data_IF_954986522790
#
_entry.id   IF_954986522790
#
_cell.length_a   1.000
_cell.length_b   1.000
_cell.length_c   1.000
_cell.angle_alpha   90.00
_cell.angle_beta   90.00
_cell.angle_gamma   90.00
#
_symmetry.space_group_name_H-M   'P 1'
#
loop_
_entity.id
_entity.type
_entity.pdbx_description
1 polymer ?
#
# COMPACT_ATOMS: atom_id res chain seq x y z
N UNK A 1 -10.38 -39.98 -9.02
CA UNK A 1 -9.56 -38.91 -9.98
C UNK A 1 -10.38 -37.63 -10.22
N UNK A 2 -11.58 -37.44 -9.55
CA UNK A 2 -12.53 -35.91 -10.22
C UNK A 2 -12.55 -35.03 -8.74
N UNK A 3 -11.94 -35.68 -7.91
CA UNK A 3 -11.96 -34.34 -6.75
C UNK A 3 -11.21 -33.18 -6.72
N UNK A 4 -9.92 -33.08 -7.41
CA UNK A 4 -8.80 -32.27 -7.68
C UNK A 4 -9.38 -30.87 -8.81
N UNK A 5 -10.09 -31.25 -10.08
CA UNK A 5 -10.62 -30.64 -10.66
C UNK A 5 -11.27 -29.83 -10.12
N UNK A 6 -12.14 -29.88 -9.36
CA UNK A 6 -13.32 -29.43 -8.78
C UNK A 6 -12.73 -28.46 -7.80
N UNK A 7 -11.41 -28.83 -7.09
CA UNK A 7 -10.88 -28.30 -5.66
C UNK A 7 -10.07 -26.89 -6.85
N UNK A 8 -9.53 -26.94 -7.74
CA UNK A 8 -8.99 -25.92 -8.62
C UNK A 8 -10.08 -24.68 -9.42
N UNK A 9 -11.45 -25.22 -9.57
CA UNK A 9 -12.29 -24.48 -9.68
C UNK A 9 -12.95 -23.40 -8.79
N UNK A 10 -12.86 -24.35 -7.72
CA UNK A 10 -13.48 -23.74 -6.42
C UNK A 10 -12.57 -22.75 -5.89
N UNK A 11 -11.35 -23.27 -6.34
CA UNK A 11 -10.33 -21.98 -5.76
C UNK A 11 -9.91 -20.68 -6.57
N UNK A 12 -10.04 -20.87 -7.91
CA UNK A 12 -10.29 -19.92 -8.76
C UNK A 12 -11.50 -19.07 -8.51
N UNK A 13 -12.42 -19.82 -8.19
CA UNK A 13 -13.53 -18.92 -7.57
C UNK A 13 -13.87 -17.85 -6.72
N UNK A 14 -12.69 -18.03 -5.50
CA UNK A 14 -12.11 -17.49 -4.68
C UNK A 14 -11.04 -16.26 -4.75
N UNK A 15 -10.42 -16.47 -5.44
CA UNK A 15 -8.90 -15.45 -6.24
C UNK A 15 -10.18 -14.61 -7.04
N UNK A 16 -11.53 -15.03 -7.21
CA UNK A 16 -12.28 -13.76 -8.46
C UNK A 16 -13.21 -12.96 -7.49
N UNK A 17 -13.55 -13.42 -6.35
CA UNK A 17 -14.32 -12.68 -5.48
C UNK A 17 -13.54 -12.15 -5.03
N UNK A 18 -12.99 -12.52 -4.47
CA UNK A 18 -11.45 -11.20 -3.52
C UNK A 18 -11.64 -10.15 -4.44
N UNK A 19 -11.62 -9.97 -5.44
CA UNK A 19 -11.03 -9.21 -6.23
C UNK A 19 -12.46 -8.10 -6.46
N UNK A 20 -13.73 -8.85 -6.46
CA UNK A 20 -14.80 -7.89 -6.60
C UNK A 20 -15.01 -7.46 -5.42
N UNK A 21 -14.67 -7.57 -4.12
CA UNK A 21 -14.77 -6.96 -2.68
C UNK A 21 -13.49 -5.82 -2.65
N UNK A 22 -12.84 -5.98 -3.06
CA UNK A 22 -11.74 -4.71 -3.56
C UNK A 22 -12.67 -3.56 -4.56
N UNK A 23 -12.69 -3.76 -5.71
CA UNK A 23 -13.54 -2.90 -6.24
C UNK A 23 -14.82 -2.58 -5.47
N UNK A 24 -15.46 -3.25 -4.89
CA UNK A 24 -16.62 -2.73 -3.99
C UNK A 24 -16.36 -1.77 -2.82
N UNK A 25 -14.98 -2.19 -2.47
CA UNK A 25 -14.97 -1.04 -1.65
C UNK A 25 -14.23 0.19 -2.27
N UNK A 26 -13.49 0.04 -3.01
CA UNK A 26 -13.22 1.29 -3.58
C UNK A 26 -14.44 2.18 -4.34
N UNK A 27 -15.58 1.67 -5.23
CA UNK A 27 -16.67 2.00 -5.07
C UNK A 27 -17.22 2.68 -4.52
N UNK A 28 -17.34 1.75 -3.21
CA UNK A 28 -18.82 2.55 -1.72
C UNK A 28 -17.79 3.76 -1.46
N UNK A 29 -16.29 3.94 -1.67
CA UNK A 29 -15.63 5.01 -0.92
C UNK A 29 -15.79 6.26 -2.19
N UNK A 30 -16.68 6.20 -3.37
CA UNK A 30 -17.08 7.05 -4.08
C UNK A 30 -18.52 7.75 -4.11
N UNK A 31 -19.44 7.51 -2.95
CA UNK A 31 -20.48 8.18 -3.21
C UNK A 31 -20.27 9.69 -3.08
N UNK A 32 -20.92 10.77 -3.68
CA UNK A 32 -20.74 12.42 -3.46
C UNK A 32 -22.17 12.37 -2.36
N UNK A 33 -21.76 12.22 -1.03
CA UNK A 33 -23.10 13.03 -0.26
C UNK A 33 -23.02 12.79 0.88
N UNK A 34 -21.61 12.08 1.74
CA UNK A 34 -21.55 12.31 2.62
C UNK A 34 -20.37 13.00 3.44
N UNK A 35 -20.52 14.20 3.83
CA UNK A 35 -19.18 14.69 4.40
C UNK A 35 -18.85 14.63 5.81
N UNK A 36 -18.18 12.84 5.73
CA UNK A 36 -16.97 12.51 6.91
C UNK A 36 -16.46 13.92 6.72
N UNK A 37 -16.37 14.73 7.80
CA UNK A 37 -15.75 15.52 7.88
C UNK A 37 -14.15 15.23 7.93
N UNK A 38 -13.08 14.53 6.88
CA UNK A 38 -12.14 14.10 7.01
C UNK A 38 -11.45 15.15 7.03
N UNK A 39 -10.63 14.85 8.33
CA UNK A 39 -9.61 15.58 8.70
C UNK A 39 -8.82 16.42 7.16
N UNK A 40 -8.64 17.56 7.41
CA UNK A 40 -7.96 18.82 6.15
C UNK A 40 -7.04 17.70 5.63
N UNK A 41 -6.65 17.40 3.98
CA UNK A 41 -5.16 16.48 3.43
C UNK A 41 -4.18 17.24 4.24
N UNK A 42 -4.06 18.22 4.32
CA UNK A 42 -2.75 18.71 5.75
C UNK A 42 -2.51 17.81 6.66
N UNK A 43 -3.25 17.70 7.72
CA UNK A 43 -3.94 17.16 8.72
C UNK A 43 -3.90 15.76 8.80
N UNK A 44 -3.94 14.64 7.73
CA UNK A 44 -3.77 13.24 7.35
C UNK A 44 -2.19 13.12 6.74
N UNK A 45 -1.84 14.31 5.84
CA UNK A 45 -0.41 14.49 5.65
C UNK A 45 0.34 15.00 6.48
N UNK A 46 0.16 15.73 7.53
CA UNK A 46 1.09 15.35 8.77
C UNK A 46 1.09 14.43 9.86
N UNK A 47 -0.17 14.04 9.66
CA UNK A 47 -0.01 12.59 10.77
C UNK A 47 0.54 11.49 9.95
N UNK A 48 0.52 11.23 8.45
CA UNK A 48 1.30 10.18 7.95
C UNK A 48 3.37 10.42 7.83
N UNK A 49 3.47 11.91 7.76
CA UNK A 49 5.12 12.27 7.94
C UNK A 49 5.17 11.89 9.29
N UNK A 50 4.57 12.67 10.52
CA UNK A 50 4.66 11.74 12.01
C UNK A 50 4.73 10.26 12.40
N UNK A 51 3.78 9.08 11.52
CA UNK A 51 4.16 7.89 11.36
C UNK A 51 5.30 7.55 10.53
N UNK A 52 5.76 7.84 10.00
CA UNK A 52 6.94 7.73 9.00
C UNK A 52 7.92 8.36 10.11
N UNK A 53 8.24 9.02 10.81
CA UNK A 53 9.12 9.32 11.80
C UNK A 53 9.35 8.01 12.71
N UNK A 54 8.32 7.84 13.30
CA UNK A 54 7.65 7.05 14.72
C UNK A 54 8.53 5.05 13.40
N UNK A 55 8.32 5.12 12.43
CA UNK A 55 8.97 4.19 11.71
C UNK A 55 10.18 4.18 11.58
N UNK A 56 10.61 5.26 11.74
CA UNK A 56 12.09 5.18 11.32
C UNK A 56 12.70 5.24 12.93
N UNK A 57 12.79 5.62 13.35
CA UNK A 57 13.19 5.11 14.79
C UNK A 57 12.75 3.70 15.31
N UNK A 58 12.00 3.44 15.23
CA UNK A 58 11.61 1.42 15.21
C UNK A 58 12.41 0.80 14.19
N UNK A 59 12.83 1.46 13.07
CA UNK A 59 14.10 0.79 11.87
C UNK A 59 15.28 0.86 12.82
N UNK A 60 15.66 1.96 12.53
CA UNK A 60 16.50 2.03 14.52
C UNK A 60 17.31 0.87 15.09
N UNK A 61 15.98 0.91 16.08
CA UNK A 61 15.94 -0.22 17.29
C UNK A 61 16.14 -1.35 16.54
N UNK A 62 15.48 -2.21 15.37
CA UNK A 62 15.42 -2.75 14.61
C UNK A 62 17.14 -3.19 14.11
N UNK A 63 17.68 -2.36 13.25
CA UNK A 63 18.50 -1.90 12.79
C UNK A 63 19.64 -2.40 13.40
N UNK A 64 19.82 -2.05 15.11
CA UNK A 64 20.34 -2.36 16.26
C UNK A 64 20.33 -3.82 16.62
N UNK A 65 18.80 -4.61 16.55
CA UNK A 65 18.96 -6.02 17.01
C UNK A 65 19.20 -6.82 15.64
N UNK A 66 19.50 -6.32 15.05
CA UNK A 66 20.08 -6.91 13.54
C UNK A 66 21.69 -6.76 13.73
N UNK A 67 22.34 -6.30 13.59
CA UNK A 67 23.41 -5.85 14.22
C UNK A 67 24.02 -6.92 15.24
N UNK A 68 23.20 -6.87 15.98
CA UNK A 68 23.42 -8.25 17.36
C UNK A 68 23.07 -9.62 16.63
N UNK A 69 22.93 -9.70 15.40
CA UNK A 69 23.81 -10.99 14.90
C UNK A 69 22.28 -12.42 14.84
N UNK A 70 20.76 -12.02 14.18
CA UNK A 70 20.40 -12.93 14.78
C UNK A 70 19.35 -14.00 13.43
N UNK A 71 19.68 -13.46 12.18
CA UNK A 71 19.52 -14.15 11.40
C UNK A 71 20.51 -14.73 10.16
N UNK A 72 20.56 -16.14 9.72
CA UNK A 72 21.20 -16.44 8.67
C UNK A 72 20.33 -17.43 7.44
N UNK A 73 19.40 -16.31 7.12
CA UNK A 73 18.18 -16.27 6.02
C UNK A 73 18.82 -15.46 4.67
N UNK A 74 19.73 -15.94 3.83
CA UNK A 74 19.37 -15.41 2.55
C UNK A 74 18.64 -14.99 1.99
N UNK A 75 17.52 -15.82 1.61
CA UNK A 75 16.34 -15.90 1.10
C UNK A 75 15.37 -14.71 1.58
N UNK A 76 15.05 -14.58 2.90
CA UNK A 76 14.33 -12.96 3.59
C UNK A 76 15.26 -12.09 3.01
N UNK A 77 17.16 -12.22 2.72
CA UNK A 77 17.41 -10.64 2.42
C UNK A 77 16.72 -10.43 0.87
N UNK A 78 16.86 -11.50 0.12
CA UNK A 78 16.89 -11.23 -1.27
C UNK A 78 15.54 -10.95 -1.08
N UNK A 79 14.13 -11.50 -0.85
CA UNK A 79 13.08 -10.77 -0.77
C UNK A 79 12.52 -9.91 -0.19
N UNK A 80 13.31 -8.93 0.84
CA UNK A 80 13.19 -8.01 1.34
C UNK A 80 13.76 -7.12 0.24
N UNK A 81 14.96 -7.28 -0.30
CA UNK A 81 15.66 -6.39 -1.37
C UNK A 81 14.26 -6.48 -2.77
N UNK A 82 13.78 -7.55 -3.04
CA UNK A 82 12.80 -7.14 -4.07
C UNK A 82 11.67 -6.50 -3.58
N UNK A 83 11.38 -6.76 -2.73
CA UNK A 83 9.86 -5.51 -2.31
C UNK A 83 10.62 -4.63 -2.06
N UNK A 84 11.63 -3.87 -1.53
CA UNK A 84 11.98 -2.84 -1.45
C UNK A 84 12.55 -1.60 -3.14
N UNK A 85 12.71 -2.33 -3.98
CA UNK A 85 12.76 -2.37 -5.61
C UNK A 85 11.22 -1.75 -5.73
N UNK A 86 10.64 -2.65 -5.53
CA UNK A 86 9.11 -2.57 -5.82
C UNK A 86 8.64 -1.14 -5.63
N UNK A 87 8.45 -1.05 -3.98
CA UNK A 87 8.12 -0.12 -3.17
C UNK A 87 8.56 1.10 -3.44
N UNK A 88 10.10 1.04 -4.25
CA UNK A 88 10.19 2.21 -4.91
C UNK A 88 10.07 2.94 -5.98
N UNK A 89 9.82 1.52 -6.96
CA UNK A 89 8.92 2.37 -8.00
C UNK A 89 7.86 2.58 -8.19
N UNK A 90 7.09 1.99 -7.43
CA UNK A 90 5.37 2.24 -6.72
C UNK A 90 5.79 3.83 -6.18
N UNK A 91 6.34 4.39 -5.37
CA UNK A 91 6.49 5.52 -4.58
C UNK A 91 6.44 6.41 -5.97
N UNK A 92 7.31 6.21 -7.04
CA UNK A 92 8.02 7.46 -7.35
C UNK A 92 6.47 7.14 -8.74
N UNK A 93 5.70 6.65 -8.83
CA UNK A 93 4.34 6.87 -9.95
C UNK A 93 3.57 7.18 -8.88
N UNK A 94 3.60 7.03 -7.83
CA UNK A 94 2.80 7.79 -6.84
C UNK A 94 2.96 9.20 -6.93
N UNK A 95 4.23 9.81 -6.22
CA UNK A 95 4.52 11.01 -6.61
C UNK A 95 4.29 11.79 -7.95
N UNK A 96 4.66 11.28 -8.95
CA UNK A 96 4.45 11.73 -10.09
C UNK A 96 2.95 11.71 -10.36
N UNK A 97 2.03 11.07 -9.87
CA UNK A 97 1.08 11.30 -9.76
C UNK A 97 0.00 12.45 -9.40
N UNK A 98 0.90 12.69 -7.86
CA UNK A 98 0.10 13.55 -7.05
C UNK A 98 0.99 14.81 -7.59
N UNK A 99 2.03 14.91 -8.18
CA UNK A 99 2.25 16.11 -8.65
C UNK A 99 1.12 16.81 -9.35
N UNK A 100 1.25 15.42 -10.85
CA UNK A 100 0.28 15.77 -11.65
C UNK A 100 -1.25 15.84 -11.19
N UNK A 101 -1.61 15.46 -10.44
CA UNK A 101 -3.27 16.01 -9.99
C UNK A 101 -2.99 17.44 -8.97
N UNK A 102 -2.08 17.54 -8.94
CA UNK A 102 -1.85 19.39 -7.90
C UNK A 102 -2.04 20.25 -9.41
N UNK A 103 -1.05 19.94 -10.30
CA UNK A 103 -0.63 20.95 -11.47
C UNK A 103 -2.49 20.74 -11.60
N UNK A 104 -3.27 19.75 -12.44
CA UNK A 104 -4.37 19.63 -12.84
C UNK A 104 -5.12 20.60 -11.84
N UNK A 105 -5.46 20.53 -10.80
CA UNK A 105 -6.21 21.33 -9.71
C UNK A 105 -5.64 23.32 -9.73
N UNK A 106 -4.74 23.30 -10.26
CA UNK A 106 -4.12 25.17 -10.39
C UNK A 106 -4.61 25.40 -11.32
N UNK A 107 -4.76 24.33 -12.76
CA UNK A 107 -4.55 25.13 -14.25
C UNK A 107 -6.07 24.44 -14.27
N UNK A 108 -7.08 24.20 -13.58
CA UNK A 108 -8.48 24.21 -13.76
C UNK A 108 -8.85 25.72 -13.65
N UNK A 109 -9.36 26.05 -14.92
CA UNK A 109 -10.04 27.56 -14.57
C UNK A 109 -11.13 27.61 -13.84
N UNK A 110 -11.16 28.77 -13.07
CA UNK A 110 -12.70 28.86 -12.21
C UNK A 110 -14.23 29.24 -13.00
#
# INVERSE_FOLDING_TARGET
>A
MSGITSQLLAMRQDIIAQNDVFKKAASASLEPGVAISRPPFSAAMASAIGDVSKQQDHAGDFTRDYTMGRTNDVAGVMLAKQKASLGFELTLQVRNKLIKAYQDIMTMPV
#
